data_IF_004559582461
#
_entry.id   IF_004559582461
#
_cell.length_a   1.000
_cell.length_b   1.000
_cell.length_c   1.000
_cell.angle_alpha   90.00
_cell.angle_beta   90.00
_cell.angle_gamma   90.00
#
_symmetry.space_group_name_H-M   'P 1'
#
loop_
_entity.id
_entity.type
_entity.pdbx_description
1 polymer ?
#
# COMPACT_ATOMS: atom_id res chain seq x y z
N UNK A 1 -41.35 34.76 32.49
CA UNK A 1 -42.26 34.37 31.82
C UNK A 1 -42.53 33.12 31.37
N UNK A 2 -43.47 32.32 32.25
CA UNK A 2 -43.98 31.09 31.61
C UNK A 2 -43.06 29.97 31.24
N UNK A 3 -42.50 28.35 32.41
CA UNK A 3 -43.62 27.81 32.57
C UNK A 3 -44.24 26.86 30.93
N UNK A 4 -43.53 25.58 30.69
CA UNK A 4 -44.10 24.70 31.75
C UNK A 4 -43.23 23.25 30.71
N UNK A 5 -42.43 22.10 31.12
CA UNK A 5 -43.04 20.98 32.08
C UNK A 5 -43.99 19.86 30.49
N UNK A 6 -43.72 18.92 30.46
CA UNK A 6 -44.10 17.74 30.42
C UNK A 6 -43.15 16.20 30.27
N UNK A 7 -42.98 15.61 30.97
CA UNK A 7 -43.29 14.09 31.60
C UNK A 7 -43.88 13.16 30.83
N UNK A 8 -42.71 12.02 30.66
CA UNK A 8 -42.85 10.96 31.59
C UNK A 8 -43.62 10.05 31.54
N UNK A 9 -43.06 8.81 30.84
CA UNK A 9 -43.80 7.75 30.90
C UNK A 9 -42.65 6.12 31.46
N UNK A 10 -42.79 5.96 33.23
CA UNK A 10 -43.49 5.00 33.24
C UNK A 10 -42.48 3.62 33.28
N UNK A 11 -41.83 2.62 33.96
CA UNK A 11 -42.12 2.51 34.84
C UNK A 11 -43.25 1.00 35.01
N UNK A 12 -42.55 -0.73 35.28
CA UNK A 12 -42.91 -1.64 35.56
C UNK A 12 -41.67 -2.82 35.70
N UNK A 13 -40.98 -2.66 36.79
CA UNK A 13 -41.37 -3.21 38.11
C UNK A 13 -41.38 -5.09 37.88
N UNK A 14 -40.18 -5.55 38.08
CA UNK A 14 -40.72 -7.18 38.96
C UNK A 14 -40.62 -8.73 38.12
N UNK A 15 -39.73 -9.38 38.18
CA UNK A 15 -39.05 -10.48 38.00
C UNK A 15 -38.00 -11.18 38.59
N UNK A 16 -38.62 -11.45 40.23
CA UNK A 16 -37.50 -12.23 40.48
C UNK A 16 -37.21 -13.70 40.82
N UNK A 17 -35.87 -13.84 40.38
CA UNK A 17 -35.35 -14.89 40.84
C UNK A 17 -35.62 -16.55 40.65
N UNK A 18 -34.69 -17.20 40.23
CA UNK A 18 -34.31 -18.25 40.49
C UNK A 18 -32.92 -18.72 39.91
N UNK A 19 -32.52 -18.95 41.45
CA UNK A 19 -31.15 -18.92 41.86
C UNK A 19 -30.74 -20.76 41.34
N UNK A 20 -28.92 -20.65 41.15
CA UNK A 20 -28.31 -21.93 40.87
C UNK A 20 -27.29 -21.97 39.77
N UNK A 21 -26.52 -22.41 39.88
CA UNK A 21 -25.77 -22.86 41.17
C UNK A 21 -24.19 -22.71 40.19
N UNK A 22 -23.46 -22.54 41.90
CA UNK A 22 -21.64 -22.57 41.35
C UNK A 22 -21.05 -24.08 40.70
N UNK A 23 -20.76 -23.68 40.13
CA UNK A 23 -19.59 -24.71 39.14
C UNK A 23 -18.82 -24.21 38.33
N UNK A 24 -17.06 -23.97 38.99
CA UNK A 24 -16.13 -24.40 39.07
C UNK A 24 -15.38 -23.77 37.11
N UNK A 25 -14.87 -22.73 37.24
CA UNK A 25 -14.13 -22.37 36.20
C UNK A 25 -12.82 -22.84 36.49
N UNK A 26 -12.76 -24.26 35.92
CA UNK A 26 -11.41 -25.06 36.07
C UNK A 26 -10.78 -24.57 34.44
N UNK A 27 -9.46 -23.50 34.48
CA UNK A 27 -8.51 -23.81 33.72
C UNK A 27 -8.72 -24.95 32.67
N UNK A 28 -8.94 -25.45 31.83
CA UNK A 28 -9.02 -26.40 30.76
C UNK A 28 -8.04 -25.52 29.65
N UNK A 29 -6.80 -25.86 29.45
CA UNK A 29 -6.29 -25.60 28.33
C UNK A 29 -7.00 -25.98 27.04
N UNK A 30 -7.76 -25.13 26.15
CA UNK A 30 -7.86 -26.10 24.94
C UNK A 30 -6.79 -25.77 23.94
N UNK A 31 -6.36 -27.05 23.40
CA UNK A 31 -5.10 -26.80 22.10
C UNK A 31 -6.07 -26.22 21.20
N UNK A 32 -5.29 -25.37 20.69
CA UNK A 32 -5.40 -24.72 19.74
C UNK A 32 -5.09 -24.83 18.22
N UNK A 33 -7.15 -25.10 17.99
CA UNK A 33 -6.68 -25.86 16.75
C UNK A 33 -7.46 -25.01 15.57
N UNK A 34 -5.53 -24.26 15.50
CA UNK A 34 -6.04 -23.35 14.22
C UNK A 34 -5.78 -23.89 13.13
N UNK A 35 -6.95 -23.19 12.20
CA UNK A 35 -7.40 -23.57 11.03
C UNK A 35 -6.36 -23.96 10.17
N UNK A 36 -6.38 -25.22 9.12
CA UNK A 36 -5.49 -25.45 8.08
C UNK A 36 -5.88 -24.84 6.92
N UNK A 37 -5.09 -23.99 6.11
CA UNK A 37 -5.60 -23.60 5.10
C UNK A 37 -5.06 -21.69 4.92
N UNK A 38 -3.94 -21.49 4.66
CA UNK A 38 -3.87 -21.29 3.10
C UNK A 38 -2.23 -21.20 3.25
N UNK A 39 -1.64 -21.60 3.04
CA UNK A 39 -0.08 -21.60 2.31
C UNK A 39 -0.36 -20.19 1.25
N UNK A 40 0.12 -19.20 1.40
CA UNK A 40 0.01 -18.49 0.27
C UNK A 40 1.79 -18.40 -0.05
N UNK A 41 1.67 -19.85 -0.98
CA UNK A 41 2.92 -20.44 -1.86
C UNK A 41 3.96 -18.92 -2.12
N UNK A 42 5.01 -18.50 -1.67
CA UNK A 42 6.40 -18.30 -2.33
C UNK A 42 6.13 -18.50 -3.80
N UNK A 43 5.27 -18.24 -4.75
CA UNK A 43 5.37 -18.22 -6.19
C UNK A 43 6.67 -17.00 -6.15
N UNK A 44 8.09 -17.57 -6.81
CA UNK A 44 8.18 -17.14 -7.53
C UNK A 44 7.85 -16.60 -8.79
N UNK A 45 7.50 -15.30 -8.62
CA UNK A 45 6.99 -14.42 -9.78
C UNK A 45 8.40 -14.00 -10.81
N UNK A 46 8.45 -15.00 -11.59
CA UNK A 46 9.64 -14.85 -12.51
C UNK A 46 8.98 -14.20 -13.74
N UNK A 47 9.32 -12.60 -13.61
CA UNK A 47 10.15 -11.85 -14.49
C UNK A 47 8.91 -11.85 -15.96
N UNK A 48 7.51 -12.40 -16.03
CA UNK A 48 7.03 -12.55 -17.36
C UNK A 48 5.47 -12.21 -17.57
N UNK A 49 5.40 -11.61 -16.45
CA UNK A 49 3.58 -10.68 -15.89
C UNK A 49 4.00 -10.45 -15.17
N UNK A 50 4.07 -8.75 -15.38
CA UNK A 50 3.64 -7.74 -14.15
C UNK A 50 2.57 -7.65 -13.95
N UNK A 51 2.93 -7.92 -12.48
CA UNK A 51 1.20 -7.77 -11.70
C UNK A 51 0.35 -6.71 -11.46
N UNK A 52 -0.93 -6.90 -12.23
CA UNK A 52 -1.52 -5.14 -12.87
C UNK A 52 -2.14 -4.39 -11.86
N UNK A 53 -1.48 -5.16 -10.58
CA UNK A 53 -1.96 -4.27 -9.46
C UNK A 53 -0.61 -3.79 -8.69
N UNK A 54 0.21 -4.32 -8.96
CA UNK A 54 1.57 -3.75 -8.93
C UNK A 54 1.89 -2.30 -10.11
N UNK A 55 1.55 -2.72 -11.04
CA UNK A 55 1.57 -1.27 -12.19
C UNK A 55 0.98 -0.19 -11.80
N UNK A 56 -0.40 -0.65 -11.06
CA UNK A 56 -1.55 0.30 -10.93
C UNK A 56 -0.54 1.26 -9.66
N UNK A 57 -0.37 0.39 -8.70
CA UNK A 57 -0.08 0.94 -7.63
C UNK A 57 1.19 2.05 -7.76
N UNK A 58 2.02 1.25 -9.18
CA UNK A 58 3.89 2.16 -8.85
C UNK A 58 2.91 3.37 -9.90
N UNK A 59 1.51 3.66 -10.45
CA UNK A 59 1.89 4.28 -11.51
C UNK A 59 0.70 6.02 -10.11
N UNK A 60 -0.25 5.21 -9.42
CA UNK A 60 0.09 6.00 -8.54
C UNK A 60 0.78 6.94 -7.84
N UNK A 61 1.89 6.14 -7.28
CA UNK A 61 2.93 6.54 -6.36
C UNK A 61 3.72 7.55 -7.09
N UNK A 62 4.02 7.31 -8.68
CA UNK A 62 4.45 8.20 -9.22
C UNK A 62 3.86 9.16 -9.85
N UNK A 63 2.35 9.12 -9.48
CA UNK A 63 1.53 10.40 -9.95
C UNK A 63 1.34 11.34 -8.49
N UNK A 64 1.48 10.77 -7.43
CA UNK A 64 1.38 11.02 -6.15
C UNK A 64 2.95 11.96 -5.52
N UNK A 65 3.90 11.43 -6.32
CA UNK A 65 4.84 12.07 -5.61
C UNK A 65 5.72 12.93 -6.44
N UNK A 66 4.71 13.47 -7.62
CA UNK A 66 4.81 14.56 -8.75
C UNK A 66 6.06 14.24 -9.46
N UNK A 67 6.25 13.16 -9.43
CA UNK A 67 7.12 12.26 -11.32
C UNK A 67 6.95 13.30 -12.46
N UNK A 68 5.45 13.42 -12.64
CA UNK A 68 5.12 13.91 -14.23
C UNK A 68 5.25 15.03 -14.29
N UNK A 69 5.75 16.10 -13.09
CA UNK A 69 5.82 17.96 -13.00
C UNK A 69 7.30 17.80 -14.00
N UNK A 70 8.71 16.44 -14.46
CA UNK A 70 9.23 16.73 -14.61
C UNK A 70 9.66 15.61 -15.71
N UNK A 71 9.46 14.98 -15.30
CA UNK A 71 9.12 13.61 -17.12
C UNK A 71 7.87 13.41 -17.63
N UNK A 72 7.77 13.06 -18.93
CA UNK A 72 6.51 12.93 -19.81
C UNK A 72 6.52 11.47 -20.15
N UNK A 73 4.95 11.48 -20.00
CA UNK A 73 5.26 9.87 -20.56
C UNK A 73 3.92 10.05 -21.53
N UNK A 74 3.80 9.35 -22.84
CA UNK A 74 3.17 9.50 -24.02
C UNK A 74 2.75 10.86 -24.01
N UNK A 75 3.97 11.42 -24.34
CA UNK A 75 3.36 13.04 -24.55
C UNK A 75 2.89 13.82 -23.20
N UNK A 76 2.38 13.21 -21.90
CA UNK A 76 2.03 13.87 -21.01
C UNK A 76 3.41 14.20 -19.79
N UNK A 77 2.91 15.37 -19.05
CA UNK A 77 4.17 16.01 -18.24
C UNK A 77 5.06 16.91 -18.64
N UNK A 78 5.96 16.96 -17.26
CA UNK A 78 6.35 17.88 -17.72
C UNK A 78 8.01 17.36 -18.49
N UNK A 79 9.11 18.50 -19.02
CA UNK A 79 10.37 18.39 -19.96
C UNK A 79 11.73 18.28 -19.18
N UNK A 80 11.24 19.02 -18.22
CA UNK A 80 12.67 19.11 -17.62
C UNK A 80 13.89 17.99 -17.16
N UNK A 81 12.94 16.34 -16.99
CA UNK A 81 13.70 15.24 -17.24
C UNK A 81 13.53 14.73 -18.62
N UNK A 82 14.38 13.61 -18.13
CA UNK A 82 13.76 12.63 -19.74
C UNK A 82 12.21 12.64 -19.96
N UNK A 83 12.15 11.91 -21.03
CA UNK A 83 10.87 11.71 -21.35
C UNK A 83 11.10 9.78 -21.07
N UNK A 84 10.39 9.54 -20.19
CA UNK A 84 9.88 7.95 -19.72
C UNK A 84 9.05 6.87 -20.45
N UNK A 85 8.40 7.47 -20.98
CA UNK A 85 7.61 6.32 -22.65
C UNK A 85 8.13 5.36 -22.80
N UNK A 86 9.19 5.16 -23.00
CA UNK A 86 9.90 3.83 -23.31
C UNK A 86 11.62 3.88 -22.90
N UNK A 87 11.44 3.99 -21.21
CA UNK A 87 12.53 3.85 -20.38
C UNK A 87 12.98 2.42 -19.91
N UNK A 88 12.19 1.65 -20.42
CA UNK A 88 12.71 0.29 -19.83
C UNK A 88 12.74 -0.27 -21.11
N UNK A 89 12.86 0.33 -22.80
CA UNK A 89 13.13 -0.31 -24.37
C UNK A 89 14.88 -0.75 -23.94
N UNK A 90 15.78 0.51 -23.17
CA UNK A 90 17.26 0.44 -23.22
C UNK A 90 17.57 -0.71 -22.26
N UNK A 91 18.07 -2.07 -22.77
CA UNK A 91 18.97 -3.14 -21.66
C UNK A 91 19.17 -2.44 -20.47
N UNK A 92 20.32 -1.44 -20.48
CA UNK A 92 20.52 -0.77 -19.67
C UNK A 92 19.96 -0.21 -18.44
N UNK A 93 18.82 -0.10 -18.29
CA UNK A 93 17.92 0.47 -17.33
C UNK A 93 17.38 -0.61 -17.16
N UNK A 94 18.15 -1.32 -16.39
CA UNK A 94 18.40 -2.90 -15.37
C UNK A 94 16.97 -2.42 -14.23
N UNK A 95 16.30 -3.13 -13.61
CA UNK A 95 15.60 -2.58 -12.35
C UNK A 95 16.20 -2.08 -11.19
N UNK A 96 17.46 -2.42 -11.17
CA UNK A 96 18.77 -1.77 -10.12
C UNK A 96 18.77 -0.23 -10.54
N UNK A 97 19.06 -0.07 -11.86
CA UNK A 97 19.14 1.08 -12.65
C UNK A 97 17.88 1.77 -12.50
N UNK A 98 16.90 1.26 -12.19
CA UNK A 98 15.68 2.06 -12.31
C UNK A 98 15.30 2.78 -10.57
N UNK A 99 15.68 1.67 -9.73
CA UNK A 99 15.95 1.89 -8.14
C UNK A 99 17.14 2.63 -7.98
N UNK A 100 18.23 2.55 -8.21
CA UNK A 100 19.36 3.43 -8.04
C UNK A 100 18.27 4.83 -8.76
N UNK A 101 18.00 5.31 -9.55
CA UNK A 101 18.07 6.50 -9.96
C UNK A 101 16.45 7.30 -9.50
N UNK A 102 15.77 6.65 -8.70
CA UNK A 102 14.34 6.94 -7.49
C UNK A 102 15.91 7.30 -6.21
N UNK A 103 16.54 6.62 -5.80
CA UNK A 103 16.61 6.16 -4.39
C UNK A 103 18.03 7.06 -4.37
N UNK A 104 18.94 7.43 -5.55
CA UNK A 104 20.41 8.14 -5.20
C UNK A 104 20.43 8.67 -6.96
N UNK A 105 19.66 9.11 -7.38
CA UNK A 105 20.00 9.75 -9.39
C UNK A 105 21.04 10.29 -9.14
N UNK A 106 21.96 10.53 -8.47
CA UNK A 106 23.46 11.18 -8.73
C UNK A 106 24.25 10.06 -8.95
N UNK A 107 24.15 9.09 -8.31
CA UNK A 107 24.54 7.66 -8.76
C UNK A 107 25.02 7.25 -10.17
N UNK A 108 23.75 7.31 -11.05
CA UNK A 108 23.77 7.16 -12.57
C UNK A 108 23.83 8.47 -13.17
N UNK A 109 24.04 9.84 -12.80
CA UNK A 109 23.53 10.60 -13.20
C UNK A 109 24.17 12.10 -12.10
N UNK A 110 25.94 12.53 -12.52
CA UNK A 110 26.36 13.22 -11.50
C UNK A 110 25.68 14.55 -11.36
N UNK A 111 25.41 15.03 -12.44
CA UNK A 111 24.74 16.20 -12.62
C UNK A 111 23.00 16.77 -12.73
N UNK A 112 22.42 15.00 -11.80
CA UNK A 112 21.31 15.32 -11.70
C UNK A 112 20.24 15.99 -10.75
N UNK A 113 19.56 16.88 -11.28
CA UNK A 113 18.58 17.68 -10.43
C UNK A 113 17.45 16.82 -10.13
N UNK A 114 16.92 15.82 -9.97
CA UNK A 114 15.87 14.42 -9.48
C UNK A 114 16.20 14.84 -7.98
N UNK A 115 14.96 14.88 -7.19
CA UNK A 115 15.03 14.70 -6.12
C UNK A 115 15.38 13.00 -5.48
N UNK A 116 15.96 13.10 -4.23
CA UNK A 116 16.21 11.70 -3.99
C UNK A 116 15.18 11.48 -3.19
N UNK A 117 14.34 10.12 -3.54
CA UNK A 117 13.33 9.30 -2.71
C UNK A 117 13.45 8.56 -2.12
N UNK A 118 14.40 8.17 -1.66
CA UNK A 118 14.89 6.85 -0.37
C UNK A 118 14.11 6.99 0.75
N UNK A 119 13.48 8.22 1.30
CA UNK A 119 12.78 8.45 2.40
C UNK A 119 11.72 8.24 2.71
N UNK A 120 11.38 8.69 1.17
CA UNK A 120 9.77 8.38 0.85
C UNK A 120 9.35 7.62 0.31
N UNK A 121 9.77 7.14 -0.62
CA UNK A 121 9.02 5.51 -1.99
C UNK A 121 10.28 4.82 -1.23
N UNK A 122 9.50 3.55 -0.42
CA UNK A 122 10.73 2.34 -0.11
C UNK A 122 10.03 1.21 -0.04
N UNK A 123 10.43 0.30 0.49
CA UNK A 123 9.88 -1.36 0.21
C UNK A 123 8.87 -1.50 -0.95
N UNK A 124 8.09 -1.90 -0.95
CA UNK A 124 6.46 -2.50 -1.63
C UNK A 124 6.46 -1.12 -2.83
N UNK A 125 6.71 -0.08 -2.36
CA UNK A 125 6.01 1.14 -3.17
C UNK A 125 7.49 1.63 -3.88
N UNK A 126 8.66 1.35 -3.47
CA UNK A 126 9.56 0.98 -4.44
C UNK A 126 9.67 -0.18 -5.70
N UNK A 127 9.29 -1.02 -5.24
CA UNK A 127 9.19 -2.32 -6.22
C UNK A 127 8.16 -1.64 -7.00
N UNK A 128 6.85 -1.30 -6.81
CA UNK A 128 5.72 -1.20 -7.45
C UNK A 128 5.89 -0.15 -8.42
N UNK A 129 6.42 1.17 -8.53
CA UNK A 129 7.53 2.50 -8.88
C UNK A 129 7.72 1.76 -9.87
N UNK A 130 9.27 1.24 -9.42
CA UNK A 130 10.04 0.18 -10.41
C UNK A 130 9.08 -0.79 -11.27
N UNK A 131 8.13 -1.41 -10.51
CA UNK A 131 7.75 -2.76 -11.89
C UNK A 131 6.63 -1.84 -12.80
N UNK A 132 6.37 -0.74 -12.49
CA UNK A 132 5.36 0.28 -13.46
C UNK A 132 6.29 0.64 -14.39
N UNK A 133 7.85 1.51 -13.85
CA UNK A 133 8.76 2.22 -14.64
C UNK A 133 8.97 1.06 -16.19
N UNK A 134 9.31 -0.33 -15.47
CA UNK A 134 10.15 -0.90 -15.80
C UNK A 134 8.88 -1.95 -17.59
N UNK A 135 7.15 -1.29 -17.21
CA UNK A 135 6.71 -1.50 -17.75
C UNK A 135 6.59 -0.85 -19.21
N UNK A 136 7.02 0.48 -19.52
CA UNK A 136 7.47 1.70 -20.30
C UNK A 136 8.14 1.13 -21.31
N UNK A 137 8.19 0.42 -22.12
CA UNK A 137 8.73 0.03 -23.44
C UNK A 137 8.42 -0.09 -25.08
#
# INVERSE_FOLDING_TARGET
MKRTTEKTSAIAIAGLVLVGSMLAVTAFAAPYQGKKGKKTETKKSAAGKVDKVALAAGKKIYDANGCANCHKIAGAGGASGPELTHVAKNPKHTLQWLETSIVNPKADSPQSFMPVYKDKIKGKDLKNTVAYLSSLK
#
